data_IF_540453750564
#
_entry.id   IF_540453750564
#
_cell.length_a   1.000
_cell.length_b   1.000
_cell.length_c   1.000
_cell.angle_alpha   90.00
_cell.angle_beta   90.00
_cell.angle_gamma   90.00
#
_symmetry.space_group_name_H-M   'P 1'
#
loop_
_entity.id
_entity.type
_entity.pdbx_description
1 polymer ?
#
# COMPACT_ATOMS: atom_id res chain seq x y z
N UNK A 1 -1.63 -17.06 4.25
CA UNK A 1 0.00 -17.02 3.23
C UNK A 1 -0.19 -15.41 2.47
N UNK A 2 0.80 -15.03 2.19
CA UNK A 2 0.83 -13.63 1.83
C UNK A 2 0.63 -13.90 0.60
N UNK A 3 0.03 -13.50 -0.71
CA UNK A 3 -0.57 -14.00 -1.65
C UNK A 3 -0.04 -12.23 -2.45
N UNK A 4 1.06 -12.28 -3.06
CA UNK A 4 1.76 -11.02 -3.56
C UNK A 4 2.29 -11.36 -4.85
N UNK A 5 1.96 -12.64 -5.34
CA UNK A 5 2.66 -12.82 -6.77
C UNK A 5 1.75 -12.50 -7.90
N UNK A 6 0.62 -11.95 -7.99
CA UNK A 6 0.07 -11.35 -8.79
C UNK A 6 -0.47 -9.93 -8.61
N UNK A 7 -0.21 -9.21 -8.13
CA UNK A 7 -0.90 -7.91 -7.18
C UNK A 7 0.45 -7.24 -6.53
N UNK A 8 1.84 -6.81 -7.70
CA UNK A 8 3.41 -6.62 -6.62
C UNK A 8 3.02 -5.58 -5.46
N UNK A 9 1.91 -4.57 -5.50
CA UNK A 9 1.58 -3.28 -5.14
C UNK A 9 0.40 -3.32 -3.96
N UNK A 10 0.25 -4.52 -3.59
CA UNK A 10 -0.73 -4.96 -3.05
C UNK A 10 -0.61 -5.78 -1.87
N UNK A 11 -0.48 -6.00 -0.47
CA UNK A 11 -0.28 -6.71 0.37
C UNK A 11 -1.76 -7.02 1.29
N UNK A 12 -1.96 -8.51 1.64
CA UNK A 12 -2.56 -9.10 2.07
C UNK A 12 -2.20 -9.37 3.87
N UNK A 13 -3.04 -8.64 4.68
CA UNK A 13 -2.38 -8.78 5.90
C UNK A 13 -4.02 -8.96 6.83
N UNK A 14 -3.53 -10.48 7.68
CA UNK A 14 -4.80 -10.54 8.44
C UNK A 14 -5.56 -9.22 9.65
N UNK A 15 -6.55 -9.99 10.63
CA UNK A 15 -6.40 -8.78 11.56
C UNK A 15 -5.98 -9.10 12.52
N UNK A 16 -5.28 -7.47 13.02
CA UNK A 16 -4.47 -8.30 14.49
C UNK A 16 -2.95 -8.53 13.67
N UNK A 17 -2.67 -8.78 12.36
CA UNK A 17 -1.21 -8.95 11.98
C UNK A 17 -0.30 -7.71 11.12
N UNK A 18 0.97 -7.93 11.08
CA UNK A 18 1.62 -7.00 10.65
C UNK A 18 2.30 -7.39 9.02
N UNK A 19 2.03 -6.80 8.45
CA UNK A 19 2.89 -7.55 6.94
C UNK A 19 3.76 -5.98 6.28
N UNK A 20 4.97 -6.32 5.26
CA UNK A 20 5.54 -5.16 4.84
C UNK A 20 5.77 -5.50 3.18
N UNK A 21 5.34 -3.76 2.59
CA UNK A 21 5.54 -3.79 1.44
C UNK A 21 6.36 -2.69 0.96
N UNK A 22 7.69 -3.35 0.22
CA UNK A 22 8.73 -2.80 0.41
C UNK A 22 8.43 -2.18 -1.18
N UNK A 23 9.16 -0.65 -1.61
CA UNK A 23 8.98 0.05 -2.74
C UNK A 23 10.34 0.92 -2.80
N UNK A 24 10.43 1.10 -4.43
CA UNK A 24 11.26 1.82 -5.23
C UNK A 24 10.45 2.88 -5.94
N UNK A 25 11.03 4.11 -5.42
CA UNK A 25 10.82 5.47 -6.16
C UNK A 25 11.53 5.91 -6.92
N UNK A 26 10.80 5.78 -7.97
CA UNK A 26 12.00 6.52 -9.43
C UNK A 26 12.03 7.97 -9.66
N UNK A 27 11.03 8.70 -9.10
CA UNK A 27 11.24 10.00 -8.88
C UNK A 27 10.36 10.82 -8.24
N UNK A 28 9.85 12.43 -8.12
CA UNK A 28 8.78 13.10 -7.26
C UNK A 28 7.75 12.69 -8.12
N UNK A 29 6.61 12.20 -7.13
CA UNK A 29 5.12 11.93 -7.50
C UNK A 29 4.33 11.72 -6.15
N UNK A 30 3.11 11.14 -6.11
CA UNK A 30 2.09 11.43 -5.19
C UNK A 30 1.45 9.91 -5.32
N UNK A 31 2.05 9.22 -4.45
CA UNK A 31 1.70 7.63 -3.99
C UNK A 31 0.53 7.45 -3.42
N UNK A 32 -0.59 7.16 -4.06
CA UNK A 32 -1.91 6.64 -3.14
C UNK A 32 -2.03 6.00 -2.74
N UNK A 33 -2.33 5.10 -1.56
CA UNK A 33 -2.58 4.19 -1.13
C UNK A 33 -3.85 3.70 -0.10
N UNK A 34 -4.57 2.78 -0.67
CA UNK A 34 -5.86 2.35 0.55
C UNK A 34 -6.29 0.63 0.30
N UNK A 35 -7.03 0.30 1.41
CA UNK A 35 -7.66 -1.18 1.12
C UNK A 35 -8.84 -0.67 0.43
N UNK A 36 -8.96 -1.92 -0.52
CA UNK A 36 -9.89 -1.67 -1.58
C UNK A 36 -11.11 -2.56 -1.14
N UNK A 37 -11.18 -2.78 0.21
CA UNK A 37 -12.52 -3.88 0.85
C UNK A 37 -13.29 -2.91 1.28
N UNK A 38 -14.75 -3.39 0.76
CA UNK A 38 -16.26 -2.53 1.28
C UNK A 38 -16.11 -1.95 2.34
N UNK A 39 -16.27 -0.74 2.40
CA UNK A 39 -15.99 -0.70 4.16
C UNK A 39 -15.09 0.12 4.65
N UNK A 40 -13.46 -0.28 3.96
CA UNK A 40 -12.90 0.12 4.60
C UNK A 40 -11.70 1.17 3.91
N UNK A 41 -11.94 1.91 3.02
CA UNK A 41 -11.55 2.96 2.08
C UNK A 41 -11.59 4.16 3.33
N UNK A 42 -12.33 4.17 4.07
CA UNK A 42 -12.60 5.67 4.40
C UNK A 42 -11.64 5.96 5.63
N UNK A 43 -11.24 4.67 6.43
CA UNK A 43 -10.52 5.19 7.35
C UNK A 43 -8.74 4.30 6.98
N UNK A 44 -8.71 3.87 6.18
CA UNK A 44 -7.70 3.08 5.34
C UNK A 44 -7.32 3.46 3.84
N UNK A 45 -6.86 5.04 3.90
CA UNK A 45 -6.19 5.21 3.05
C UNK A 45 -5.59 6.45 3.00
N UNK A 46 -4.08 6.15 2.43
CA UNK A 46 -3.27 7.74 2.58
C UNK A 46 -2.76 8.27 1.57
N UNK A 47 -1.93 9.21 1.61
CA UNK A 47 -0.73 9.59 0.26
C UNK A 47 0.41 10.05 1.03
N UNK A 48 1.50 9.55 0.10
CA UNK A 48 3.24 8.99 0.25
C UNK A 48 3.33 10.43 -0.71
N UNK A 49 4.31 11.50 -0.35
CA UNK A 49 5.14 12.74 -1.07
C UNK A 49 5.96 11.96 -1.36
N UNK A 50 6.88 11.82 -2.68
CA UNK A 50 7.93 11.63 -2.80
C UNK A 50 8.85 13.25 -3.47
N UNK A 51 9.61 13.64 -2.98
CA UNK A 51 10.15 14.84 -3.50
C UNK A 51 11.79 14.35 -3.88
N UNK A 52 12.10 14.77 -4.92
CA UNK A 52 13.68 14.93 -5.36
C UNK A 52 13.84 15.50 -4.19
N UNK A 53 15.89 14.76 -4.14
CA UNK A 53 16.42 15.48 -2.76
C UNK A 53 17.31 16.95 -3.41
#
# INVERSE_FOLDING_TARGET
MIDNRFKPAEIRVNPGKAGELVWEFTGSDIVNFACPLPGHYKGMRGRVIIENK
#
